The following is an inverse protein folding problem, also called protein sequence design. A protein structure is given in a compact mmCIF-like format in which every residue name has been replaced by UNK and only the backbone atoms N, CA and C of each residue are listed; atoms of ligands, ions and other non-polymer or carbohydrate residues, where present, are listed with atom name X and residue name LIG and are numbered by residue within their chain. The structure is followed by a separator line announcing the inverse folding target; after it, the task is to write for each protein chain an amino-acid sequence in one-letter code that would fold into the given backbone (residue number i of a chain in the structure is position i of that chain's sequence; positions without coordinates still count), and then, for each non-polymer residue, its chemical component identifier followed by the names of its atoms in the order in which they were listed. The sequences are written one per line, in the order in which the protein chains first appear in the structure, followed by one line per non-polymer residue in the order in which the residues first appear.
data_IF_242055073857
#
_entry.id   IF_242055073857
#
_cell.length_a   1.000
_cell.length_b   1.000
_cell.length_c   1.000
_cell.angle_alpha   90.00
_cell.angle_beta   90.00
_cell.angle_gamma   90.00
#
_symmetry.space_group_name_H-M   'P 1'
#
loop_
_entity.id
_entity.type
_entity.pdbx_description
1 polymer ?
#
# COMPACT_ATOMS: atom_id res chain seq x y z
N UNK A 1 -22.48 7.04 3.77
CA UNK A 1 -22.17 6.80 2.59
C UNK A 1 -21.45 5.66 3.36
N UNK A 2 -21.26 4.23 2.75
CA UNK A 2 -19.91 3.34 3.16
C UNK A 2 -18.41 3.30 2.60
N UNK A 3 -17.56 3.02 3.28
CA UNK A 3 -16.66 2.79 3.18
C UNK A 3 -16.28 1.67 2.05
N UNK A 4 -15.17 1.47 1.04
CA UNK A 4 -14.80 0.61 0.49
C UNK A 4 -14.09 -0.54 1.10
N UNK A 5 -14.45 -1.42 0.99
CA UNK A 5 -13.44 -2.90 1.40
C UNK A 5 -12.63 -3.64 0.63
N UNK A 6 -11.15 -3.97 1.00
CA UNK A 6 -10.93 -4.27 -0.56
C UNK A 6 -10.52 -5.50 0.26
N UNK A 7 -10.63 -6.79 -0.05
CA UNK A 7 -9.62 -8.12 -0.03
C UNK A 7 -8.51 -8.02 -0.21
N UNK A 8 -7.54 -8.61 0.14
CA UNK A 8 -6.00 -8.83 -0.38
C UNK A 8 -6.11 -10.86 -0.21
N UNK A 9 -6.09 -11.61 -1.12
CA UNK A 9 -5.85 -12.81 -0.80
C UNK A 9 -4.82 -13.14 -1.58
N UNK A 10 -4.07 -13.90 -0.31
CA UNK A 10 -2.85 -13.84 -0.70
C UNK A 10 -2.39 -15.23 -1.90
N UNK A 11 -1.75 -15.86 -2.27
CA UNK A 11 -0.75 -17.31 -3.42
C UNK A 11 -1.03 -18.22 -1.89
N UNK A 12 -0.81 -17.94 -1.02
CA UNK A 12 -0.76 -19.12 -0.18
C UNK A 12 -1.31 -19.18 0.81
N UNK A 13 -2.53 -19.00 0.66
CA UNK A 13 -4.33 -19.24 0.92
C UNK A 13 -4.88 -18.09 2.26
N UNK A 14 -3.65 -17.18 2.42
CA UNK A 14 -4.15 -16.14 3.68
C UNK A 14 -4.76 -15.37 3.00
N UNK A 15 -5.04 -14.15 3.96
CA UNK A 15 -5.67 -12.98 3.36
C UNK A 15 -6.16 -12.12 4.48
N UNK A 16 -6.14 -10.62 3.72
CA UNK A 16 -6.13 -9.80 4.90
C UNK A 16 -7.40 -8.85 4.08
N UNK A 17 -7.79 -7.94 4.73
CA UNK A 17 -8.84 -6.76 4.62
C UNK A 17 -9.46 -5.79 5.28
N UNK A 18 -9.10 -4.42 3.86
CA UNK A 18 -8.51 -2.95 4.59
C UNK A 18 -9.93 -2.21 4.18
N UNK A 19 -10.04 -1.26 5.22
CA UNK A 19 -11.19 -0.10 5.19
C UNK A 19 -10.29 0.98 4.54
N UNK A 20 -10.74 1.61 3.29
CA UNK A 20 -10.48 2.46 2.74
C UNK A 20 -11.06 4.16 3.10
N UNK A 21 -10.61 4.77 3.32
CA UNK A 21 -11.35 6.51 4.04
C UNK A 21 -11.14 7.59 2.45
N UNK A 22 -12.13 7.25 1.93
CA UNK A 22 -12.38 8.06 0.58
C UNK A 22 -12.89 9.65 1.38
N UNK A 23 -12.87 10.14 2.64
CA UNK A 23 -12.98 11.05 3.26
C UNK A 23 -11.87 11.77 3.05
N UNK A 24 -10.78 11.25 3.67
CA UNK A 24 -9.41 11.58 3.61
C UNK A 24 -8.21 11.54 2.96
N UNK A 25 -8.59 10.59 1.63
CA UNK A 25 -7.76 11.11 0.78
C UNK A 25 -8.79 10.55 -0.40
N UNK A 26 -9.56 11.22 -1.08
CA UNK A 26 -10.41 10.86 -2.13
C UNK A 26 -10.26 10.27 -3.51
N UNK A 27 -8.85 10.99 -4.09
CA UNK A 27 -8.58 10.75 -5.08
C UNK A 27 -8.26 9.13 -5.27
N UNK A 28 -6.94 9.53 -4.06
CA UNK A 28 -6.37 7.94 -3.61
C UNK A 28 -6.75 7.08 -3.60
N UNK A 29 -7.93 6.98 -2.58
CA UNK A 29 -9.00 5.62 -2.85
C UNK A 29 -9.92 5.86 -4.12
N UNK A 30 -10.44 6.62 -4.92
CA UNK A 30 -10.43 6.53 -6.02
C UNK A 30 -10.07 5.81 -7.02
N UNK A 31 -8.56 5.96 -7.24
CA UNK A 31 -7.47 5.57 -7.89
C UNK A 31 -7.06 3.82 -7.50
N UNK A 32 -7.21 3.81 -6.29
CA UNK A 32 -6.64 2.60 -5.64
C UNK A 32 -8.57 1.66 -6.17
N UNK A 33 -9.18 1.99 -5.83
CA UNK A 33 -10.22 0.97 -6.46
C UNK A 33 -10.55 0.79 -7.80
N UNK A 34 -10.71 1.77 -8.58
CA UNK A 34 -10.07 1.85 -10.13
C UNK A 34 -9.02 0.57 -10.09
N UNK A 35 -8.06 0.61 -9.56
CA UNK A 35 -7.15 -0.88 -9.92
C UNK A 35 -7.64 -1.98 -9.77
N UNK A 36 -7.99 -1.67 -8.48
CA UNK A 36 -8.99 -3.30 -7.90
C UNK A 36 -9.60 -3.78 -8.79
N UNK A 37 -10.71 -2.94 -8.82
CA UNK A 37 -11.65 -3.20 -9.92
C UNK A 37 -11.34 -3.63 -11.13
N UNK A 38 -10.50 -3.08 -11.86
CA UNK A 38 -9.48 -3.70 -13.44
C UNK A 38 -8.97 -5.01 -13.21
N UNK A 39 -8.54 -5.01 -11.94
CA UNK A 39 -8.08 -6.54 -11.67
C UNK A 39 -6.24 -6.42 -11.30
N UNK A 40 -6.17 -4.95 -11.63
CA UNK A 40 -4.80 -4.84 -11.69
C UNK A 40 -3.71 -5.01 -11.04
N UNK A 41 -4.25 -5.42 -9.76
CA UNK A 41 -3.25 -5.69 -8.67
C UNK A 41 -3.13 -7.45 -8.67
N UNK A 42 -3.74 -7.98 -9.50
CA UNK A 42 -3.83 -9.32 -9.65
C UNK A 42 -2.99 -10.26 -9.86
N UNK A 43 -2.11 -11.00 -9.35
CA UNK A 43 -0.74 -11.31 -9.38
C UNK A 43 0.21 -10.71 -9.29
N UNK A 44 0.25 -9.32 -8.50
CA UNK A 44 1.56 -8.84 -8.04
C UNK A 44 2.15 -9.22 -6.98
N UNK A 45 3.31 -9.07 -6.89
CA UNK A 45 4.26 -9.13 -5.59
C UNK A 45 4.23 -8.31 -4.81
N UNK A 46 4.69 -8.50 -3.29
CA UNK A 46 5.02 -7.82 -2.42
C UNK A 46 6.49 -7.76 -2.90
N UNK A 47 7.15 -6.35 -3.43
CA UNK A 47 8.38 -6.56 -3.93
C UNK A 47 9.38 -6.01 -3.11
N UNK A 48 8.83 -5.38 -1.84
CA UNK A 48 9.87 -4.84 -1.19
C UNK A 48 9.26 -4.52 0.70
N UNK A 49 10.14 -5.52 1.98
CA UNK A 49 9.35 -5.50 2.89
C UNK A 49 10.79 -5.62 3.65
N UNK A 50 10.42 -5.00 5.12
CA UNK A 50 10.74 -4.42 5.94
C UNK A 50 10.56 -4.74 7.23
N UNK A 51 10.64 -5.56 8.06
CA UNK A 51 10.00 -6.34 9.36
C UNK A 51 10.00 -5.12 10.02
N UNK A 52 9.04 -4.79 10.65
CA UNK A 52 8.81 -3.33 12.05
C UNK A 52 8.67 -2.34 11.23
N UNK A 53 8.78 -2.46 9.64
CA UNK A 53 8.23 -1.09 8.87
C UNK A 53 7.17 -1.17 8.31
N UNK A 54 7.18 -1.74 7.03
CA UNK A 54 6.72 -1.88 6.21
C UNK A 54 6.30 -2.94 5.30
N UNK A 55 5.42 -3.13 4.41
CA UNK A 55 6.06 -4.17 2.96
C UNK A 55 5.11 -3.43 2.01
N UNK A 56 5.44 -3.75 0.48
CA UNK A 56 5.37 -2.33 -0.47
C UNK A 56 5.16 -3.46 -1.75
N UNK A 57 4.03 -2.91 -2.33
CA UNK A 57 3.99 -3.73 -3.52
C UNK A 57 3.21 -3.03 -4.41
N UNK A 58 2.63 -3.12 -5.55
CA UNK A 58 1.36 -3.16 -6.99
C UNK A 58 2.53 -2.45 -7.78
N UNK A 59 3.45 -3.16 -8.18
CA UNK A 59 3.99 -2.58 -9.36
C UNK A 59 4.30 -3.45 -9.93
N UNK A 60 3.79 -3.41 -11.26
CA UNK A 60 2.94 -4.37 -12.33
C UNK A 60 4.63 -5.21 -13.11
N UNK A 61 5.74 -4.56 -12.89
CA UNK A 61 7.20 -5.10 -13.25
C UNK A 61 7.44 -5.27 -12.23
N UNK A 62 7.49 -5.64 -10.49
CA UNK A 62 8.00 -6.08 -9.81
C UNK A 62 9.32 -5.61 -9.30
N UNK A 63 9.78 -4.00 -9.60
CA UNK A 63 10.94 -3.85 -9.78
C UNK A 63 11.24 -2.70 -8.90
N UNK A 64 9.72 -2.27 -8.00
CA UNK A 64 10.47 -0.81 -7.77
C UNK A 64 10.07 0.53 -8.44
N UNK A 65 9.95 0.23 -10.18
CA UNK A 65 9.86 1.45 -11.16
C UNK A 65 8.62 1.20 -11.61
N UNK A 66 7.80 0.49 -11.58
CA UNK A 66 6.49 0.71 -12.37
C UNK A 66 5.37 1.00 -11.75
N UNK A 67 4.21 1.69 -12.25
CA UNK A 67 3.27 1.79 -12.54
C UNK A 67 2.01 1.58 -13.23
N UNK A 68 0.85 2.09 -13.34
CA UNK A 68 -0.32 2.11 -13.85
C UNK A 68 -0.51 2.72 -15.30
N UNK A 69 0.37 3.39 -15.42
CA UNK A 69 0.86 4.63 -16.47
C UNK A 69 0.20 5.88 -16.48
N UNK A 70 0.09 6.20 -15.12
CA UNK A 70 -0.17 7.97 -14.68
C UNK A 70 0.34 8.43 -13.38
N UNK A 71 0.28 9.15 -12.98
CA UNK A 71 0.37 9.52 -11.34
C UNK A 71 -0.95 10.18 -10.66
N UNK A 72 -1.17 10.30 -10.12
CA UNK A 72 -2.18 11.06 -9.22
C UNK A 72 -1.50 12.12 -7.87
N UNK A 73 -2.33 13.29 -8.01
CA UNK A 73 -1.86 14.29 -6.80
C UNK A 73 -1.81 13.74 -6.01
N UNK A 74 -0.81 13.90 -4.90
CA UNK A 74 -0.31 13.48 -3.67
C UNK A 74 -1.30 13.73 -2.48
N UNK A 75 -1.76 13.65 -1.95
CA UNK A 75 -3.03 14.13 -0.99
C UNK A 75 -2.29 13.97 0.83
N UNK A 76 -1.45 14.44 0.55
CA UNK A 76 -0.59 14.76 1.93
C UNK A 76 -0.50 16.24 2.58
N UNK A 77 -0.07 16.55 3.73
CA UNK A 77 0.46 17.75 4.51
C UNK A 77 1.18 18.82 3.59
N UNK A 78 2.81 18.02 3.11
CA UNK A 78 3.65 18.57 2.70
C UNK A 78 3.17 18.62 1.03
N UNK A 79 2.35 18.18 1.01
CA UNK A 79 1.96 18.68 -0.64
C UNK A 79 0.26 19.79 -0.60
N UNK A 80 0.14 20.46 0.62
CA UNK A 80 -1.01 21.25 0.90
C UNK A 80 -2.17 20.09 1.14
N UNK A 81 -2.50 19.51 1.10
CA UNK A 81 -3.73 18.21 1.29
C UNK A 81 -4.02 18.03 2.59
N UNK A 82 -5.23 18.36 3.52
CA UNK A 82 -5.38 17.79 4.98
C UNK A 82 -5.25 16.69 4.79
N UNK A 83 -4.51 16.07 5.10
CA UNK A 83 -4.55 14.60 5.71
C UNK A 83 -4.23 13.68 7.19
N UNK A 84 -5.27 13.86 8.20
CA UNK A 84 -4.94 13.55 9.38
C UNK A 84 -4.64 12.13 9.85
N UNK A 85 -4.63 11.50 8.93
CA UNK A 85 -4.15 9.84 8.62
C UNK A 85 -2.60 9.60 9.49
N UNK A 86 -2.30 8.71 10.46
CA UNK A 86 -1.01 8.38 10.96
C UNK A 86 -1.20 7.47 10.34
N UNK A 87 0.50 7.04 10.26
CA UNK A 87 1.22 5.85 9.71
C UNK A 87 1.33 4.70 10.91
N UNK A 88 0.19 4.14 11.60
CA UNK A 88 0.31 3.46 12.27
C UNK A 88 0.32 2.06 12.10
N UNK A 89 0.05 0.86 12.70
CA UNK A 89 0.32 -0.24 12.37
C UNK A 89 -1.24 -0.86 11.33
N UNK A 90 -0.94 -1.19 10.25
CA UNK A 90 -2.05 -1.56 9.41
C UNK A 90 -2.63 -0.99 8.59
N UNK A 91 -1.93 0.57 8.64
CA UNK A 91 -2.00 1.42 7.68
C UNK A 91 -2.24 1.49 6.09
N UNK A 92 -2.64 1.45 5.07
CA UNK A 92 -2.27 1.43 4.06
C UNK A 92 -1.66 2.95 3.65
N UNK A 93 -0.76 3.30 2.95
CA UNK A 93 -0.06 4.41 2.00
C UNK A 93 0.21 4.19 0.79
N UNK A 94 0.49 5.07 0.36
CA UNK A 94 0.74 5.06 -1.39
C UNK A 94 2.55 5.63 -1.20
N UNK A 95 3.15 4.89 -1.84
CA UNK A 95 4.64 5.38 -2.52
C UNK A 95 4.47 5.79 -3.41
N UNK A 96 5.60 6.52 -3.58
CA UNK A 96 5.92 7.95 -4.55
C UNK A 96 7.38 7.93 -4.54
N UNK A 97 8.22 8.20 -5.76
CA UNK A 97 8.91 8.91 -5.70
C UNK A 97 9.37 10.31 -4.70
N UNK A 98 10.56 11.20 -5.36
CA UNK A 98 11.00 12.39 -4.83
C UNK A 98 9.66 13.18 -4.84
N UNK A 99 9.20 13.03 -5.82
CA UNK A 99 8.23 13.99 -6.53
C UNK A 99 7.20 13.84 -6.01
N UNK A 100 6.01 14.82 -5.42
CA UNK A 100 5.00 15.11 -4.67
C UNK A 100 4.08 14.51 -4.85
N UNK A 101 3.60 14.63 -6.16
CA UNK A 101 2.80 13.98 -7.49
C UNK A 101 3.36 12.70 -8.41
N UNK A 102 4.17 12.34 -7.57
CA UNK A 102 4.49 10.85 -8.47
C UNK A 102 3.65 9.63 -7.65
N UNK A 103 2.74 9.34 -7.01
CA UNK A 103 2.40 7.88 -6.64
C UNK A 103 1.33 7.58 -8.09
N UNK A 104 1.15 6.18 -8.70
CA UNK A 104 0.49 5.67 -9.38
C UNK A 104 -0.12 4.14 -8.63
N UNK A 105 0.45 3.13 -8.58
CA UNK A 105 -0.07 1.74 -8.10
C UNK A 105 0.74 1.39 -6.87
N UNK A 106 1.93 1.73 -6.83
CA UNK A 106 2.75 1.20 -5.31
C UNK A 106 2.00 1.69 -4.41
N UNK A 107 1.94 1.01 -3.10
CA UNK A 107 1.32 1.11 -2.03
C UNK A 107 1.96 0.25 -1.23
N UNK A 108 2.07 1.28 0.31
CA UNK A 108 2.92 -0.54 1.38
C UNK A 108 1.59 -0.19 2.55
N UNK A 109 1.38 -1.33 3.23
CA UNK A 109 1.21 -1.64 4.42
C UNK A 109 1.46 -1.51 5.56
N UNK A 110 1.44 -0.72 6.92
CA UNK A 110 2.11 -0.55 7.89
C UNK A 110 2.50 -1.85 8.89
N UNK A 111 3.63 -2.18 8.88
CA UNK A 111 3.87 -3.14 9.92
C UNK A 111 4.17 -2.90 11.67
N UNK A 112 4.34 -1.60 11.47
CA UNK A 112 4.48 -0.89 12.45
C UNK A 112 4.39 0.05 12.43
N UNK A 113 4.43 1.63 13.35
CA UNK A 113 4.19 2.47 13.55
C UNK A 113 5.44 3.38 12.95
N UNK A 114 4.89 4.28 11.82
CA UNK A 114 6.10 4.96 11.93
C UNK A 114 5.96 6.46 12.02
N UNK A 115 5.76 7.40 12.50
CA UNK A 115 5.42 8.20 12.72
C UNK A 115 6.12 9.81 11.94
N UNK A 116 7.81 9.35 11.59
CA UNK A 116 8.15 9.99 10.61
C UNK A 116 7.97 10.54 8.54
N UNK A 117 6.63 9.07 8.44
CA UNK A 117 6.08 9.05 7.59
C UNK A 117 4.72 10.15 7.22
N UNK A 118 3.71 10.93 8.59
CA UNK A 118 2.61 11.29 8.85
C UNK A 118 3.14 12.53 8.05
N UNK A 119 2.09 12.53 7.26
CA UNK A 119 2.14 14.31 6.22
C UNK A 119 2.82 14.62 5.18
N UNK A 120 3.85 13.21 4.97
CA UNK A 120 4.67 12.89 3.78
C UNK A 120 4.41 11.94 2.86
N UNK A 121 3.37 11.20 2.98
CA UNK A 121 2.33 9.86 2.05
C UNK A 121 0.96 9.91 2.66
N UNK A 122 0.49 9.88 1.08
CA UNK A 122 -1.00 9.58 1.20
C UNK A 122 -1.79 8.25 1.67
N UNK A 123 -1.29 8.39 3.03
CA UNK A 123 -2.32 7.81 4.05
C UNK A 123 -4.05 7.09 3.34
N UNK A 124 -4.52 6.62 3.60
CA UNK A 124 -5.65 6.23 2.98
C UNK A 124 -6.61 5.26 3.60
N UNK A 125 -6.53 4.38 3.96
CA UNK A 125 -7.13 3.22 4.73
C UNK A 125 -6.67 2.59 6.02
N UNK A 126 -6.94 1.28 6.40
CA UNK A 126 -6.49 0.75 7.31
C UNK A 126 -6.74 -1.00 7.38
N UNK A 127 -6.49 -1.70 7.59
CA UNK A 127 -6.48 -3.25 7.05
C UNK A 127 -7.35 -3.64 8.88
N UNK A 128 -8.16 -3.74 8.82
CA UNK A 128 -9.26 -4.25 9.50
C UNK A 128 -9.79 -5.29 10.28
N UNK A 129 -8.72 -6.41 8.92
CA UNK A 129 -9.45 -8.22 9.72
C UNK A 129 -8.32 -8.93 8.89
N UNK A 130 -7.22 -9.48 9.45
CA UNK A 130 -6.27 -10.56 8.89
C UNK A 130 -4.80 -9.81 8.83
N UNK A 131 -4.52 -9.18 9.93
CA UNK A 131 -3.32 -8.37 10.23
C UNK A 131 -2.36 -9.57 10.15
N UNK A 132 -2.72 -11.04 10.19
CA UNK A 132 -1.53 -11.62 11.02
C UNK A 132 -1.25 -12.09 9.36
N UNK A 133 -1.89 -12.12 8.50
CA UNK A 133 -1.32 -12.24 6.98
C UNK A 133 -0.22 -11.29 6.63
N UNK A 134 -0.36 -10.21 7.14
CA UNK A 134 0.39 -9.15 7.01
C UNK A 134 1.78 -9.32 7.79
N UNK A 135 1.81 -9.68 9.13
CA UNK A 135 3.10 -10.34 9.49
C UNK A 135 3.67 -11.13 9.10
N UNK A 136 3.23 -12.53 8.23
CA UNK A 136 3.71 -13.39 7.76
C UNK A 136 4.33 -13.06 6.57
N UNK A 137 3.78 -12.00 5.61
CA UNK A 137 4.62 -11.54 4.53
C UNK A 137 5.52 -10.52 4.78
N UNK A 138 5.82 -10.04 6.20
CA UNK A 138 6.78 -8.96 6.94
C UNK A 138 7.63 -10.12 7.71
N UNK A 139 7.24 -11.33 7.81
CA UNK A 139 7.83 -12.14 8.33
C UNK A 139 9.37 -13.03 7.18
N UNK A 140 8.86 -12.03 5.87
CA UNK A 140 9.38 -13.07 4.74
C UNK A 140 11.06 -12.81 5.21
N UNK A 141 11.94 -13.99 4.44
CA UNK A 141 13.29 -13.83 4.27
C UNK A 141 13.68 -12.53 3.00
N UNK A 142 14.46 -12.09 3.20
CA UNK A 142 14.70 -10.70 2.08
C UNK A 142 16.08 -11.09 1.96
N UNK A 143 16.63 -10.63 0.72
CA UNK A 143 17.51 -10.56 0.07
C UNK A 143 17.79 -8.58 -0.46
N UNK A 144 18.60 -8.27 -1.31
CA UNK A 144 19.29 -7.09 -1.58
C UNK A 144 18.25 -6.63 -1.87
N UNK A 145 17.82 -5.53 -1.38
CA UNK A 145 17.08 -4.53 -1.63
C UNK A 145 16.06 -4.33 -1.00
N UNK A 146 15.79 -5.57 0.19
CA UNK A 146 15.05 -5.68 1.00
C UNK A 146 13.88 -6.36 0.28
N UNK A 147 13.78 -6.95 -0.70
CA UNK A 147 13.42 -8.27 -1.84
C UNK A 147 12.85 -9.68 -0.86
N UNK A 148 12.05 -9.97 -0.94
CA UNK A 148 11.44 -11.18 -0.84
C UNK A 148 12.46 -12.12 -1.08
N UNK A 149 12.97 -13.52 -0.76
CA UNK A 149 13.64 -14.35 -1.69
C UNK A 149 12.77 -15.40 -2.15
N UNK A 150 11.46 -15.57 -1.59
CA UNK A 150 10.47 -15.82 -2.27
C UNK A 150 9.51 -15.08 -2.42
N UNK A 151 8.81 -15.18 -3.64
CA UNK A 151 7.94 -14.48 -3.95
C UNK A 151 6.04 -14.21 -3.28
N UNK A 152 6.50 -13.11 -2.27
CA UNK A 152 4.87 -12.77 -1.96
C UNK A 152 3.76 -12.00 -2.82
N UNK A 153 2.74 -13.07 -3.43
CA UNK A 153 2.50 -12.58 -4.61
C UNK A 153 0.44 -12.47 -3.92
N UNK A 154 0.12 -11.54 -4.68
CA UNK A 154 -1.25 -11.60 -4.68
C UNK A 154 -2.14 -12.29 -5.49
N UNK A 155 -3.10 -12.93 -5.20
CA UNK A 155 -3.99 -14.01 -6.58
C UNK A 155 -4.83 -12.62 -6.90
#
# INVERSE_FOLDING_TARGET
MKNPIVTFEMEDGTSFRAELYPEIAPNTVANFVRLVESKFYDGLIFHRVIPGFMIQGGDPTGSGMGGPGWHIRGEFRLNGFDNPLKHARGVLSMARSMQKDSAGSQFFVMHADAAHLDGQYAAFGKVIEGMDAVDKVASAKTGAQDRPVEEQRIL
#
